data_IF_669159257512
#
_entry.id   IF_669159257512
#
_cell.length_a   1.000
_cell.length_b   1.000
_cell.length_c   1.000
_cell.angle_alpha   90.00
_cell.angle_beta   90.00
_cell.angle_gamma   90.00
#
_symmetry.space_group_name_H-M   'P 1'
#
loop_
_entity.id
_entity.type
_entity.pdbx_description
1 polymer ?
#
# COMPACT_ATOMS: atom_id res chain seq x y z
N UNK A 1 -5.01 -12.73 13.42
CA UNK A 1 -6.38 -13.66 11.63
C UNK A 1 -6.48 -15.01 12.54
N UNK A 2 -8.14 -14.89 12.31
CA UNK A 2 -9.12 -16.42 12.72
C UNK A 2 -7.90 -17.38 11.65
N UNK A 3 -7.60 -17.36 10.37
CA UNK A 3 -6.71 -18.61 10.07
C UNK A 3 -5.28 -18.97 10.81
N UNK A 4 -4.69 -18.19 11.11
CA UNK A 4 -3.10 -18.92 12.08
C UNK A 4 -3.86 -19.45 13.42
N UNK A 5 -4.78 -19.01 14.10
CA UNK A 5 -5.65 -19.76 15.46
C UNK A 5 -6.08 -21.30 14.91
N UNK A 6 -6.48 -21.58 13.62
CA UNK A 6 -6.92 -23.02 13.04
C UNK A 6 -5.54 -23.40 12.87
N UNK A 7 -4.70 -23.16 12.71
CA UNK A 7 -3.60 -23.91 12.12
C UNK A 7 -2.64 -23.75 13.26
N UNK A 8 -2.38 -22.79 14.25
CA UNK A 8 -1.47 -23.57 15.33
C UNK A 8 -2.71 -23.84 16.71
N UNK A 9 -3.52 -23.22 17.14
CA UNK A 9 -4.30 -23.80 18.23
C UNK A 9 -5.53 -25.22 18.23
N UNK A 10 -5.21 -25.17 16.40
CA UNK A 10 -6.48 -26.96 16.55
C UNK A 10 -5.63 -27.66 15.64
N UNK A 11 -4.23 -27.11 15.10
CA UNK A 11 -3.94 -28.10 13.64
C UNK A 11 -4.31 -28.96 13.15
N UNK A 12 -5.13 -27.53 12.21
CA UNK A 12 -5.64 -27.96 11.16
C UNK A 12 -4.37 -27.59 9.73
N UNK A 13 -4.94 -28.23 8.79
CA UNK A 13 -4.00 -28.04 7.51
C UNK A 13 -4.35 -26.96 6.79
N UNK A 14 -3.47 -26.10 6.61
CA UNK A 14 -3.80 -24.67 5.54
C UNK A 14 -5.03 -25.08 4.72
N UNK A 15 -5.21 -26.03 4.37
CA UNK A 15 -6.36 -26.06 3.05
C UNK A 15 -7.65 -26.68 3.90
N UNK A 16 -7.74 -27.40 5.30
CA UNK A 16 -9.05 -27.71 6.29
C UNK A 16 -9.01 -26.08 7.14
N UNK A 17 -8.34 -25.56 7.15
CA UNK A 17 -8.44 -23.60 7.54
C UNK A 17 -8.81 -22.81 6.84
N UNK A 18 -8.79 -23.43 5.24
CA UNK A 18 -9.11 -22.78 4.45
C UNK A 18 -11.02 -22.55 4.20
N UNK A 19 -11.55 -24.42 3.31
CA UNK A 19 -12.64 -24.98 3.69
C UNK A 19 -13.47 -24.56 5.01
N UNK A 20 -13.15 -24.26 5.86
CA UNK A 20 -13.25 -24.19 7.76
C UNK A 20 -13.90 -22.47 7.38
N UNK A 21 -12.95 -21.38 6.97
CA UNK A 21 -13.31 -20.08 6.99
C UNK A 21 -13.77 -19.67 5.20
N UNK A 22 -14.30 -20.74 4.69
CA UNK A 22 -14.24 -20.09 3.35
C UNK A 22 -13.46 -19.23 2.43
N UNK A 23 -12.72 -19.76 2.42
CA UNK A 23 -11.08 -18.46 1.78
C UNK A 23 -10.85 -19.99 0.76
N UNK A 24 -10.34 -18.71 -0.25
CA UNK A 24 -9.43 -19.43 -1.19
C UNK A 24 -8.40 -20.36 -1.21
N UNK A 25 -8.02 -21.56 -1.29
CA UNK A 25 -6.75 -22.26 -0.99
C UNK A 25 -4.99 -21.49 -1.45
N UNK A 26 -5.29 -21.30 -2.70
CA UNK A 26 -4.41 -20.11 -2.95
C UNK A 26 -4.05 -19.04 -1.57
N UNK A 27 -5.36 -18.55 -1.70
CA UNK A 27 -4.87 -17.37 -0.25
C UNK A 27 -4.19 -18.10 0.97
N UNK A 28 -4.65 -18.92 1.57
CA UNK A 28 -4.81 -19.65 2.38
C UNK A 28 -2.83 -19.99 2.44
N UNK A 29 -2.75 -20.93 1.33
CA UNK A 29 -1.05 -21.35 0.86
C UNK A 29 -0.38 -19.86 0.70
N UNK A 30 -0.13 -19.05 0.24
CA UNK A 30 0.39 -17.40 0.38
C UNK A 30 0.46 -17.31 1.32
N UNK A 31 -0.74 -17.22 2.57
CA UNK A 31 -0.38 -16.92 4.16
C UNK A 31 0.40 -17.35 4.38
N UNK A 32 0.79 -19.02 4.59
CA UNK A 32 1.34 -19.86 4.99
C UNK A 32 2.69 -19.12 4.72
N UNK A 33 2.94 -19.47 3.33
CA UNK A 33 4.51 -18.59 2.58
C UNK A 33 4.74 -17.84 3.28
N UNK A 34 4.09 -16.53 2.98
CA UNK A 34 4.36 -15.33 4.28
C UNK A 34 4.96 -15.16 5.12
N UNK A 35 3.90 -16.15 6.02
CA UNK A 35 3.98 -16.00 7.66
C UNK A 35 5.46 -17.23 7.78
N UNK A 36 5.62 -18.00 7.06
CA UNK A 36 6.89 -18.94 7.14
C UNK A 36 7.92 -17.93 6.33
N UNK A 37 8.12 -17.17 5.83
CA UNK A 37 9.28 -15.96 5.28
C UNK A 37 9.95 -15.03 6.50
N UNK A 38 7.99 -14.14 6.86
CA UNK A 38 8.35 -13.32 7.73
C UNK A 38 7.12 -13.16 8.55
N UNK A 39 6.88 -13.60 9.80
CA UNK A 39 5.33 -13.72 10.47
C UNK A 39 4.90 -11.82 10.33
N UNK A 40 5.70 -11.02 11.02
CA UNK A 40 5.64 -9.48 11.02
C UNK A 40 4.85 -9.32 10.06
N UNK A 41 5.50 -9.81 8.95
CA UNK A 41 5.04 -8.77 7.45
C UNK A 41 3.43 -8.86 7.51
N UNK A 42 2.90 -10.18 7.84
CA UNK A 42 1.68 -10.57 8.05
C UNK A 42 0.63 -9.43 8.48
N UNK A 43 1.27 -9.31 9.10
CA UNK A 43 0.04 -8.66 10.08
C UNK A 43 0.41 -7.03 10.31
N UNK A 44 1.86 -6.56 9.69
CA UNK A 44 1.72 -4.77 9.33
C UNK A 44 0.87 -4.89 8.45
N UNK A 45 0.11 -4.08 8.45
CA UNK A 45 -0.53 -3.04 7.90
C UNK A 45 0.49 -2.56 6.85
N UNK A 46 0.86 -2.66 5.37
CA UNK A 46 1.47 -2.25 4.63
C UNK A 46 0.95 -0.81 4.39
N UNK A 47 1.96 -0.15 4.99
CA UNK A 47 1.76 1.23 4.34
C UNK A 47 1.63 1.55 3.21
N UNK A 48 0.44 1.46 1.92
CA UNK A 48 0.41 1.45 1.26
C UNK A 48 1.12 3.09 0.65
N UNK A 49 2.54 3.42 0.80
CA UNK A 49 3.49 3.70 0.11
C UNK A 49 3.07 3.94 -1.31
N UNK A 50 2.08 5.53 -1.49
CA UNK A 50 1.32 5.57 -2.82
C UNK A 50 2.59 5.79 -3.66
N UNK A 51 1.62 5.95 -4.96
CA UNK A 51 3.12 6.51 -6.06
C UNK A 51 3.87 7.69 -5.66
N UNK A 52 5.18 7.83 -5.29
CA UNK A 52 6.05 9.03 -4.98
C UNK A 52 5.78 10.09 -5.43
N UNK A 53 5.43 11.09 -4.82
CA UNK A 53 4.88 12.60 -5.41
C UNK A 53 5.82 13.01 -6.46
N UNK A 54 5.39 13.21 -7.69
CA UNK A 54 6.31 13.81 -8.87
C UNK A 54 6.83 15.18 -8.31
N UNK A 55 6.16 15.80 -7.42
CA UNK A 55 6.21 16.95 -6.99
C UNK A 55 6.60 17.51 -5.60
N UNK A 56 8.25 17.89 -5.18
CA UNK A 56 8.21 18.38 -3.64
C UNK A 56 7.57 19.55 -3.37
N UNK A 57 8.35 19.60 -2.04
CA UNK A 57 8.17 21.20 -1.13
C UNK A 57 8.07 22.23 -1.31
N UNK A 58 9.31 22.03 -2.39
CA UNK A 58 9.76 23.01 -3.20
C UNK A 58 8.77 23.58 -4.61
N UNK A 59 8.66 22.76 -5.48
CA UNK A 59 7.27 22.85 -6.53
C UNK A 59 6.13 23.26 -5.20
N UNK A 60 5.99 22.79 -4.59
CA UNK A 60 4.49 22.95 -4.08
C UNK A 60 4.30 23.87 -3.62
N UNK A 61 5.40 25.58 -3.15
CA UNK A 61 5.68 26.99 -2.85
C UNK A 61 5.69 27.63 -3.92
N UNK A 62 5.85 27.23 -5.31
CA UNK A 62 5.19 28.00 -6.11
C UNK A 62 3.67 27.83 -7.30
N UNK A 63 3.79 27.10 -6.37
CA UNK A 63 2.08 26.71 -6.93
C UNK A 63 1.23 28.14 -6.79
N UNK A 64 0.83 27.75 -5.91
CA UNK A 64 -0.04 29.50 -5.26
C UNK A 64 0.51 30.70 -5.75
N UNK A 65 1.58 31.34 -5.71
CA UNK A 65 2.11 32.43 -6.24
C UNK A 65 1.83 32.82 -8.00
N UNK A 66 1.93 31.64 -8.54
CA UNK A 66 1.36 31.71 -10.07
C UNK A 66 -0.01 31.75 -10.23
N UNK A 67 -0.95 31.00 -9.20
CA UNK A 67 -2.41 30.84 -9.60
C UNK A 67 -2.43 32.19 -9.32
N UNK A 68 -1.91 33.09 -8.72
CA UNK A 68 -2.22 34.73 -8.24
C UNK A 68 -2.07 35.58 -9.21
N UNK A 69 -1.41 35.02 -10.43
CA UNK A 69 -0.69 36.02 -11.03
C UNK A 69 -1.57 35.07 -12.22
N UNK A 70 -2.14 36.27 -13.69
CA UNK A 70 -2.48 35.84 -14.72
C UNK A 70 -2.91 34.26 -15.43
N UNK A 71 -4.07 33.60 -14.79
CA UNK A 71 -3.73 31.97 -14.97
C UNK A 71 -2.81 31.61 -16.54
N UNK A 72 -3.03 32.35 -17.43
CA UNK A 72 -2.48 31.98 -19.06
C UNK A 72 -0.92 32.41 -18.83
N UNK A 73 -0.65 33.45 -17.98
CA UNK A 73 0.96 33.68 -17.84
C UNK A 73 1.28 32.65 -16.69
N UNK A 74 1.13 32.33 -15.96
CA UNK A 74 1.25 31.66 -14.22
C UNK A 74 1.74 29.86 -14.97
N UNK A 75 0.97 29.46 -15.95
CA UNK A 75 1.40 27.91 -16.28
C UNK A 75 3.03 27.74 -17.14
N UNK A 76 3.33 29.20 -18.18
CA UNK A 76 4.51 28.95 -18.52
C UNK A 76 6.01 29.54 -17.73
N UNK A 77 5.22 30.16 -16.87
CA UNK A 77 6.13 30.61 -15.73
C UNK A 77 6.45 29.37 -14.47
N UNK A 78 5.02 28.45 -14.05
CA UNK A 78 5.30 27.49 -13.15
C UNK A 78 5.77 26.52 -14.30
N UNK A 79 5.81 25.71 -15.54
CA UNK A 79 6.49 25.16 -16.16
C UNK A 79 8.04 25.32 -16.46
N UNK A 80 8.55 26.23 -16.01
CA UNK A 80 9.91 26.65 -15.88
C UNK A 80 10.49 26.74 -14.63
N UNK A 81 9.92 26.77 -13.86
CA UNK A 81 10.14 26.23 -12.25
C UNK A 81 9.93 24.92 -12.04
N UNK A 82 9.00 24.35 -12.53
CA UNK A 82 9.14 22.77 -12.16
C UNK A 82 10.04 21.98 -13.00
N UNK A 83 11.16 21.75 -12.41
CA UNK A 83 12.26 21.09 -13.44
C UNK A 83 12.68 20.01 -12.97
#
# INVERSE_FOLDING_TARGET
MKFFKLLFERFLSAADAAKRLRILNGTAQKWVEQYTRDPNSIFEKQRKTGRPRILDEEHTKVIPECIDTSPSVALDELMKNLR
#
